data_IF_883564033908
#
_entry.id   IF_883564033908
#
_cell.length_a   1.000
_cell.length_b   1.000
_cell.length_c   1.000
_cell.angle_alpha   90.00
_cell.angle_beta   90.00
_cell.angle_gamma   90.00
#
_symmetry.space_group_name_H-M   'P 1'
#
loop_
_entity.id
_entity.type
_entity.pdbx_description
1 polymer ?
#
# COMPACT_ATOMS: atom_id res chain seq x y z
N UNK A 1 -13.04 1.94 -9.35
CA UNK A 1 -12.29 2.63 -10.11
C UNK A 1 -11.87 4.22 -9.17
N UNK A 2 -10.57 4.72 -9.72
CA UNK A 2 -10.46 5.95 -8.81
C UNK A 2 -9.86 6.37 -10.53
N UNK A 3 -10.12 7.46 -10.01
CA UNK A 3 -10.04 8.96 -11.49
C UNK A 3 -8.75 9.97 -11.10
N UNK A 4 -7.98 9.63 -11.74
CA UNK A 4 -6.90 10.76 -11.15
C UNK A 4 -6.86 12.02 -11.62
N UNK A 5 -6.84 12.73 -10.97
CA UNK A 5 -6.88 14.05 -10.88
C UNK A 5 -6.59 14.90 -11.45
N UNK A 6 -5.15 14.55 -12.21
CA UNK A 6 -3.95 15.30 -12.99
C UNK A 6 -4.83 14.88 -14.43
N UNK A 7 -5.22 13.57 -14.81
CA UNK A 7 -5.19 13.31 -16.62
C UNK A 7 -6.86 13.06 -16.63
N UNK A 8 -7.60 13.28 -15.60
CA UNK A 8 -8.80 12.76 -15.78
C UNK A 8 -9.07 11.19 -16.08
N UNK A 9 -8.01 10.19 -15.86
CA UNK A 9 -8.37 9.05 -16.87
C UNK A 9 -8.91 8.10 -15.71
N UNK A 10 -9.55 6.98 -15.91
CA UNK A 10 -9.92 6.15 -14.43
C UNK A 10 -8.86 5.27 -14.19
N UNK A 11 -8.15 4.46 -13.49
CA UNK A 11 -7.57 3.30 -13.09
C UNK A 11 -8.10 2.38 -12.04
N UNK A 12 -7.72 1.11 -12.24
CA UNK A 12 -8.51 0.10 -11.29
C UNK A 12 -7.80 0.26 -9.54
N UNK A 13 -8.53 0.78 -8.79
CA UNK A 13 -7.53 0.61 -7.73
C UNK A 13 -6.33 -0.66 -6.76
N UNK A 14 -5.23 -0.49 -6.51
CA UNK A 14 -5.05 -1.35 -6.24
C UNK A 14 -5.34 -2.19 -5.33
N UNK A 15 -6.70 -2.32 -4.77
CA UNK A 15 -6.91 -3.45 -3.65
C UNK A 15 -7.42 -4.53 -4.65
N UNK A 16 -7.71 -4.61 -6.03
CA UNK A 16 -7.78 -5.03 -6.84
C UNK A 16 -6.72 -5.74 -7.50
N UNK A 17 -5.61 -5.37 -7.49
CA UNK A 17 -4.09 -6.26 -7.90
C UNK A 17 -3.42 -7.17 -7.22
N UNK A 18 -3.13 -8.04 -7.65
CA UNK A 18 -2.79 -9.48 -7.24
C UNK A 18 -1.38 -9.30 -6.72
N UNK A 19 -0.48 -8.61 -6.80
CA UNK A 19 0.55 -7.43 -6.60
C UNK A 19 0.41 -7.16 -5.42
N UNK A 20 0.08 -6.26 -5.00
CA UNK A 20 -0.38 -5.37 -3.93
C UNK A 20 -1.16 -6.26 -2.73
N UNK A 21 -2.52 -7.03 -2.95
CA UNK A 21 -2.76 -7.81 -2.04
C UNK A 21 -1.68 -8.92 -1.52
N UNK A 22 -1.21 -9.47 -2.21
CA UNK A 22 0.11 -10.58 -2.00
C UNK A 22 0.93 -9.94 -0.79
N UNK A 23 1.44 -8.28 -1.28
CA UNK A 23 2.72 -7.54 -0.84
C UNK A 23 1.34 -7.12 1.00
N UNK A 24 0.62 -6.60 0.66
CA UNK A 24 -0.29 -6.41 1.90
C UNK A 24 -0.01 -7.55 3.17
N UNK A 25 -0.38 -9.25 2.76
CA UNK A 25 0.23 -9.96 3.66
C UNK A 25 1.01 -10.05 4.33
N UNK A 26 2.06 -9.73 3.64
CA UNK A 26 3.46 -9.55 4.11
C UNK A 26 4.27 -8.40 5.08
N UNK A 27 3.39 -7.22 4.89
CA UNK A 27 3.47 -6.16 5.61
C UNK A 27 3.55 -6.16 7.25
N UNK A 28 2.98 -6.84 7.83
CA UNK A 28 2.90 -6.66 9.42
C UNK A 28 4.04 -7.46 9.41
N UNK A 29 4.83 -8.86 9.07
CA UNK A 29 5.96 -9.29 9.18
C UNK A 29 7.02 -8.94 8.82
N UNK A 30 7.03 -7.94 7.70
CA UNK A 30 8.10 -6.50 7.30
C UNK A 30 8.35 -5.45 8.47
N UNK A 31 7.45 -5.36 8.77
CA UNK A 31 7.27 -4.27 9.87
C UNK A 31 7.64 -4.24 11.42
N UNK A 32 7.76 -5.75 11.83
CA UNK A 32 8.13 -6.40 13.38
C UNK A 32 9.19 -6.92 12.65
N UNK A 33 9.63 -7.66 11.55
CA UNK A 33 11.24 -8.07 11.38
C UNK A 33 12.05 -6.92 11.38
N UNK A 34 11.91 -5.89 10.49
CA UNK A 34 12.86 -4.46 10.62
C UNK A 34 12.18 -3.35 11.58
N UNK A 35 11.68 -3.52 12.47
CA UNK A 35 11.22 -2.32 13.10
C UNK A 35 11.04 -1.12 12.41
N UNK A 36 10.63 -1.27 11.54
CA UNK A 36 9.98 -0.51 10.32
C UNK A 36 8.96 1.03 10.53
N UNK A 37 9.07 1.92 10.35
CA UNK A 37 8.78 2.88 10.62
C UNK A 37 7.60 3.07 9.31
N UNK A 38 6.68 4.04 9.66
CA UNK A 38 5.85 4.13 8.22
C UNK A 38 6.48 4.35 7.28
N UNK A 39 7.66 5.42 6.86
CA UNK A 39 8.52 5.52 5.24
C UNK A 39 8.99 4.64 4.60
N UNK A 40 9.38 3.93 5.74
CA UNK A 40 10.13 2.76 5.29
C UNK A 40 9.32 1.45 5.02
N UNK A 41 8.06 1.00 5.67
CA UNK A 41 7.18 0.16 5.32
C UNK A 41 6.80 0.61 3.88
N UNK A 42 6.11 1.88 3.71
CA UNK A 42 5.56 2.37 2.41
C UNK A 42 6.22 2.38 1.02
N UNK A 43 7.54 2.83 1.53
CA UNK A 43 8.65 2.20 0.08
C UNK A 43 9.28 0.66 0.13
N UNK A 44 8.89 0.00 1.15
CA UNK A 44 8.81 -1.73 0.60
C UNK A 44 7.61 -2.06 -0.24
N UNK A 45 6.02 -1.69 0.62
CA UNK A 45 4.97 -2.05 -0.27
C UNK A 45 4.95 -1.18 -1.28
N UNK A 46 5.62 -0.29 -2.09
CA UNK A 46 5.50 0.40 -3.22
C UNK A 46 6.41 -0.59 -4.03
N UNK A 47 7.54 -1.15 -3.48
CA UNK A 47 8.79 -1.84 -4.27
C UNK A 47 7.61 -3.47 -4.45
N UNK A 48 7.34 -4.17 -3.53
CA UNK A 48 6.92 -5.11 -3.25
C UNK A 48 5.40 -5.37 -4.33
N UNK A 49 4.43 -4.38 -4.18
CA UNK A 49 3.64 -4.05 -5.22
C UNK A 49 3.40 -3.29 -6.64
N UNK A 50 4.71 -3.18 -7.17
CA UNK A 50 5.11 -2.55 -8.40
C UNK A 50 4.14 -1.43 -8.60
N UNK A 51 4.38 -0.73 -7.75
CA UNK A 51 3.39 0.99 -7.98
C UNK A 51 4.17 2.30 -7.15
N UNK A 52 3.56 2.98 -8.03
CA UNK A 52 4.43 4.18 -8.02
C UNK A 52 4.39 5.36 -6.96
N UNK A 53 2.42 4.86 -6.17
CA UNK A 53 2.32 5.62 -4.88
C UNK A 53 0.80 5.01 -5.02
N UNK A 54 0.51 4.66 -3.36
CA UNK A 54 -0.53 4.44 -2.70
C UNK A 54 -1.57 5.93 -2.88
N UNK A 55 -0.78 6.97 -2.39
CA UNK A 55 -1.93 8.20 -1.96
C UNK A 55 -2.87 8.54 -2.64
N UNK A 56 -2.31 8.44 -3.82
CA UNK A 56 -3.59 8.42 -5.09
C UNK A 56 -4.82 7.67 -5.40
N UNK A 57 -4.71 6.64 -4.21
CA UNK A 57 -5.82 5.54 -4.06
C UNK A 57 -5.96 5.40 -2.61
N UNK A 58 -6.97 5.97 -2.38
CA UNK A 58 -6.98 5.88 -0.82
C UNK A 58 -7.96 4.63 -0.47
N UNK A 59 -8.28 3.72 -0.85
CA UNK A 59 -8.73 2.56 -0.67
C UNK A 59 -7.54 1.29 0.07
N UNK A 60 -6.77 1.77 -1.29
CA UNK A 60 -5.14 0.97 -0.81
C UNK A 60 -4.22 1.85 -0.08
N UNK A 61 -4.36 3.22 0.17
CA UNK A 61 -3.53 3.67 1.29
C UNK A 61 -4.26 3.19 2.90
N UNK A 62 -5.74 3.22 2.73
CA UNK A 62 -6.57 3.34 4.13
C UNK A 62 -6.01 1.44 4.61
N UNK A 63 -6.14 0.33 3.71
CA UNK A 63 -5.84 -0.26 3.77
C UNK A 63 -4.19 -1.01 4.38
N UNK A 64 -3.35 -0.16 3.85
CA UNK A 64 -1.94 0.03 4.32
C UNK A 64 -1.78 0.29 5.17
N UNK A 65 -2.08 1.79 5.79
CA UNK A 65 -1.79 2.71 6.89
C UNK A 65 -2.64 1.74 8.21
N UNK A 66 -3.75 0.91 8.15
CA UNK A 66 -4.56 -0.34 9.07
C UNK A 66 -3.66 -1.06 9.20
N UNK A 67 -3.29 -2.22 8.30
CA UNK A 67 -2.17 -3.14 8.23
C UNK A 67 -0.95 -2.55 8.85
N UNK A 68 -0.10 -1.75 8.89
CA UNK A 68 0.57 -0.96 9.38
C UNK A 68 0.95 -0.58 10.90
N UNK A 69 -0.65 -0.12 11.33
CA UNK A 69 -0.83 0.26 12.87
C UNK A 69 -1.00 -0.92 13.49
N UNK A 70 -2.09 -1.84 12.94
CA UNK A 70 -2.27 -3.44 14.12
C UNK A 70 -1.17 -4.13 13.77
N UNK A 71 -0.01 -3.81 13.32
CA UNK A 71 1.30 -4.10 13.35
C UNK A 71 1.88 -4.11 14.32
N UNK A 72 1.92 -2.47 14.72
CA UNK A 72 2.53 -1.97 16.02
C UNK A 72 1.68 -2.10 17.43
N UNK A 73 0.61 -2.47 17.44
CA UNK A 73 -0.62 -2.98 18.44
C UNK A 73 -0.26 -4.26 19.05
#
# INVERSE_FOLDING_TARGET
MIQDSNTGKFRKSLIHDEEFLSSISGLQSFVLNNNADCDMAYDWMCDQANCNSLVDDNPAWDLFYQTFISALD
#
